data_IF_506714582066
#
_entry.id   IF_506714582066
#
_cell.length_a   1.000
_cell.length_b   1.000
_cell.length_c   1.000
_cell.angle_alpha   90.00
_cell.angle_beta   90.00
_cell.angle_gamma   90.00
#
_symmetry.space_group_name_H-M   'P 1'
#
loop_
_entity.id
_entity.type
_entity.pdbx_description
1 polymer ?
#
# COMPACT_ATOMS: atom_id res chain seq x y z
N UNK A 1 59.72 0.51 20.29
CA UNK A 1 58.46 1.58 20.09
C UNK A 1 57.20 0.99 19.81
N UNK A 2 56.18 0.90 20.85
CA UNK A 2 54.79 -0.13 20.72
C UNK A 2 54.11 1.11 20.29
N UNK A 3 53.37 0.82 19.40
CA UNK A 3 51.76 1.94 18.71
C UNK A 3 50.82 1.51 19.51
N UNK A 4 50.35 2.48 20.03
CA UNK A 4 48.63 2.46 20.64
C UNK A 4 47.79 2.30 19.31
N UNK A 5 47.10 1.66 18.54
CA UNK A 5 46.23 1.75 17.51
C UNK A 5 44.79 1.94 18.76
N UNK A 6 44.24 3.15 18.46
CA UNK A 6 43.11 4.07 19.43
C UNK A 6 42.02 3.29 18.08
N UNK A 7 41.32 2.13 18.76
CA UNK A 7 39.99 1.95 17.82
C UNK A 7 39.14 3.05 18.47
N UNK A 8 38.36 4.00 17.33
CA UNK A 8 37.07 5.00 17.04
C UNK A 8 35.96 4.08 17.08
N UNK A 9 35.68 3.78 18.08
CA UNK A 9 34.38 3.12 18.08
C UNK A 9 33.15 4.04 17.68
N UNK A 10 33.11 4.56 16.57
CA UNK A 10 32.05 5.48 15.78
C UNK A 10 31.06 4.48 15.93
N UNK A 11 30.20 5.02 16.99
CA UNK A 11 28.55 4.51 17.00
C UNK A 11 27.71 5.53 16.42
N UNK A 12 28.16 5.01 14.64
CA UNK A 12 26.81 5.40 13.65
C UNK A 12 25.18 5.15 14.57
N UNK A 13 24.63 6.01 15.08
CA UNK A 13 22.95 6.24 15.38
C UNK A 13 23.01 6.29 14.03
N UNK A 14 22.54 5.18 13.14
CA UNK A 14 21.53 5.24 11.92
C UNK A 14 20.47 5.99 12.13
N UNK A 15 19.86 7.30 12.01
CA UNK A 15 18.20 7.31 12.32
C UNK A 15 17.68 6.37 11.56
N UNK A 16 17.01 5.74 12.08
CA UNK A 16 15.98 4.93 11.79
C UNK A 16 14.94 5.91 11.49
N UNK A 17 14.27 6.21 9.87
CA UNK A 17 13.49 7.25 9.39
C UNK A 17 12.24 6.19 9.39
N UNK A 18 11.72 6.14 10.30
CA UNK A 18 10.58 5.77 10.56
C UNK A 18 9.20 6.78 9.82
N UNK A 19 9.54 6.30 8.26
CA UNK A 19 8.78 6.78 7.19
C UNK A 19 7.34 5.84 7.49
N UNK A 20 6.62 6.17 8.81
CA UNK A 20 5.09 6.03 8.45
C UNK A 20 4.69 6.98 7.56
N UNK A 21 4.58 6.62 6.47
CA UNK A 21 3.95 7.00 5.04
C UNK A 21 2.48 6.47 5.58
N UNK A 22 2.27 7.85 6.67
CA UNK A 22 0.42 7.73 6.54
C UNK A 22 -0.02 7.72 4.91
N UNK A 23 -0.28 6.52 4.14
CA UNK A 23 -0.97 6.93 3.31
C UNK A 23 -1.79 7.71 3.33
N UNK A 24 -1.83 8.51 2.50
CA UNK A 24 -2.81 9.79 1.77
C UNK A 24 -4.33 8.45 1.55
N UNK A 25 -5.44 8.70 1.78
CA UNK A 25 -6.23 8.02 0.99
C UNK A 25 -6.57 8.27 -0.27
N UNK A 26 -6.22 6.92 -0.33
CA UNK A 26 -6.91 6.37 -1.77
C UNK A 26 -7.75 7.08 -2.15
N UNK A 27 -7.90 8.18 -3.66
CA UNK A 27 -8.97 8.86 -3.85
C UNK A 27 -8.93 7.94 -5.60
N UNK A 28 -9.98 6.96 -5.39
CA UNK A 28 -11.34 6.15 -6.23
C UNK A 28 -10.56 6.77 -8.06
N UNK A 29 -10.16 8.32 -8.21
CA UNK A 29 -9.72 8.63 -9.15
C UNK A 29 -8.44 8.77 -9.68
N UNK A 30 -7.86 7.78 -8.88
CA UNK A 30 -6.36 8.25 -8.28
C UNK A 30 -6.25 6.34 -9.53
N UNK A 31 -6.42 5.64 -9.26
CA UNK A 31 -6.18 4.68 -10.08
C UNK A 31 -6.32 4.62 -11.26
N UNK A 32 -7.11 5.60 -12.16
CA UNK A 32 -7.18 5.64 -13.75
C UNK A 32 -5.59 6.38 -14.17
N UNK A 33 -5.95 7.63 -13.15
CA UNK A 33 -4.13 8.23 -13.03
C UNK A 33 -3.02 7.41 -13.39
N UNK A 34 -2.83 6.55 -12.03
CA UNK A 34 -1.87 5.73 -12.39
C UNK A 34 -1.58 4.76 -13.37
N UNK A 35 -3.29 4.42 -13.21
CA UNK A 35 -3.30 2.93 -15.00
C UNK A 35 -2.64 4.03 -16.27
N UNK A 36 -3.49 4.92 -16.36
CA UNK A 36 -2.74 6.16 -17.59
C UNK A 36 -1.21 6.16 -17.30
N UNK A 37 -0.68 6.32 -16.55
CA UNK A 37 0.98 7.04 -16.42
C UNK A 37 1.55 5.65 -16.60
N UNK A 38 1.44 4.48 -15.70
CA UNK A 38 2.27 3.68 -16.18
C UNK A 38 2.24 2.66 -17.34
N UNK A 39 1.09 2.79 -18.04
CA UNK A 39 0.52 2.31 -18.96
C UNK A 39 1.27 3.13 -20.32
N UNK A 40 1.29 4.44 -20.17
CA UNK A 40 1.36 5.35 -21.47
C UNK A 40 2.71 5.00 -22.48
N UNK A 41 4.06 4.39 -21.68
CA UNK A 41 4.91 3.94 -22.68
C UNK A 41 4.84 2.42 -23.42
N UNK A 42 4.31 2.12 -23.01
CA UNK A 42 4.21 0.52 -23.37
C UNK A 42 3.75 -0.05 -24.39
N UNK A 43 4.78 -0.96 -25.50
CA UNK A 43 4.29 -1.02 -26.41
C UNK A 43 2.89 -1.39 -27.11
N UNK A 44 2.37 -1.70 -26.26
CA UNK A 44 0.64 -2.13 -26.22
C UNK A 44 0.06 -1.71 -24.93
N UNK A 45 -1.05 -0.15 -25.10
CA UNK A 45 -1.21 0.99 -23.43
C UNK A 45 -2.96 0.21 -23.13
N UNK A 46 -3.19 -0.79 -23.77
CA UNK A 46 -4.54 -0.89 -23.78
C UNK A 46 -4.29 -2.79 -23.38
N UNK A 47 -3.54 -3.12 -23.87
CA UNK A 47 -2.81 -4.16 -23.27
C UNK A 47 -2.46 -4.51 -21.64
N UNK A 48 -1.32 -3.04 -21.51
CA UNK A 48 -0.98 -3.12 -19.99
C UNK A 48 -2.19 -2.40 -19.31
N UNK A 49 -3.17 -1.72 -19.58
CA UNK A 49 -4.53 -1.12 -18.58
C UNK A 49 -5.46 -2.70 -18.77
N UNK A 50 -5.87 -3.69 -19.34
CA UNK A 50 -5.98 -4.37 -18.72
C UNK A 50 -5.64 -5.32 -17.61
N UNK A 51 -4.34 -5.49 -17.93
CA UNK A 51 -3.47 -6.27 -16.89
C UNK A 51 -3.42 -6.01 -15.61
N UNK A 52 -3.18 -4.32 -15.83
CA UNK A 52 -3.70 -3.81 -14.55
C UNK A 52 -4.44 -3.86 -13.43
N UNK A 53 -6.03 -3.95 -14.34
CA UNK A 53 -7.20 -3.62 -13.74
C UNK A 53 -7.35 -5.14 -13.41
N UNK A 54 -6.84 -6.22 -14.27
CA UNK A 54 -6.57 -7.90 -13.57
C UNK A 54 -6.38 -7.75 -12.27
N UNK A 55 -5.18 -7.44 -12.09
CA UNK A 55 -4.29 -7.52 -10.94
C UNK A 55 -4.79 -6.98 -9.76
N UNK A 56 -5.38 -5.68 -10.40
CA UNK A 56 -6.19 -4.90 -9.05
C UNK A 56 -7.87 -5.57 -8.59
N UNK A 57 -8.18 -5.91 -9.51
CA UNK A 57 -9.33 -6.65 -9.03
C UNK A 57 -8.90 -8.35 -8.62
N UNK A 58 -7.64 -8.95 -8.71
CA UNK A 58 -7.25 -9.80 -7.64
C UNK A 58 -6.49 -9.74 -6.37
N UNK A 59 -6.27 -8.25 -6.30
CA UNK A 59 -5.87 -8.04 -5.33
C UNK A 59 -7.52 -7.46 -4.08
N UNK A 60 -8.36 -7.13 -4.62
CA UNK A 60 -9.65 -6.85 -4.40
C UNK A 60 -10.50 -8.20 -3.65
N UNK A 61 -9.77 -8.97 -4.86
CA UNK A 61 -10.78 -10.54 -4.27
C UNK A 61 -9.96 -10.88 -3.35
N UNK A 62 -8.79 -10.80 -2.86
CA UNK A 62 -8.00 -11.62 -1.67
C UNK A 62 -7.79 -11.08 -0.82
N UNK A 63 -8.57 -9.63 -0.42
CA UNK A 63 -8.02 -8.60 0.28
C UNK A 63 -8.98 -9.45 1.91
N UNK A 64 -8.51 -10.22 2.54
CA UNK A 64 -8.79 -11.16 3.58
C UNK A 64 -8.77 -10.44 4.63
N UNK A 65 -8.24 -9.58 4.81
CA UNK A 65 -8.43 -8.47 6.22
C UNK A 65 -9.56 -7.66 5.97
N UNK A 66 -9.99 -6.83 5.02
CA UNK A 66 -11.29 -6.18 4.47
C UNK A 66 -12.46 -7.63 5.03
N UNK A 67 -12.69 -8.64 4.79
CA UNK A 67 -14.10 -9.57 4.99
C UNK A 67 -13.25 -9.92 6.66
N UNK A 68 -12.41 -9.98 7.17
CA UNK A 68 -12.57 -10.17 8.74
C UNK A 68 -12.75 -9.22 9.32
N UNK A 69 -12.23 -7.95 8.60
CA UNK A 69 -13.26 -6.93 9.29
C UNK A 69 -14.70 -6.58 9.27
N UNK A 70 -15.14 -7.07 7.68
CA UNK A 70 -16.54 -7.07 8.00
C UNK A 70 -17.31 -8.07 9.20
N UNK A 71 -16.45 -9.29 9.42
CA UNK A 71 -17.01 -10.34 10.09
C UNK A 71 -17.10 -9.89 11.64
N UNK A 72 -15.94 -9.68 12.09
CA UNK A 72 -15.74 -9.32 13.24
C UNK A 72 -16.84 -7.84 13.67
N UNK A 73 -16.66 -6.96 13.16
CA UNK A 73 -18.58 -5.74 13.03
C UNK A 73 -19.53 -6.45 13.22
N UNK A 74 -19.76 -8.10 12.34
CA UNK A 74 -21.21 -8.38 12.55
C UNK A 74 -21.68 -9.14 13.49
N UNK A 75 -19.82 -10.13 14.44
CA UNK A 75 -20.30 -10.58 15.57
C UNK A 75 -20.15 -9.61 17.01
N UNK A 76 -19.99 -8.24 16.75
CA UNK A 76 -19.80 -7.79 18.07
C UNK A 76 -18.22 -7.48 18.42
N UNK A 77 -17.57 -7.94 17.51
CA UNK A 77 -16.42 -8.10 18.73
C UNK A 77 -15.25 -6.63 18.29
N UNK A 78 -14.20 -6.64 19.27
CA UNK A 78 -13.36 -5.56 18.70
C UNK A 78 -12.78 -5.72 17.92
N UNK A 79 -12.33 -4.33 16.80
CA UNK A 79 -11.71 -4.59 15.86
C UNK A 79 -10.24 -3.45 16.25
N UNK A 80 -9.39 -3.77 15.25
CA UNK A 80 -8.40 -2.66 14.75
C UNK A 80 -8.98 -1.45 13.58
N UNK A 81 -9.44 -0.65 14.52
CA UNK A 81 -10.42 0.68 13.76
C UNK A 81 -9.20 0.97 12.62
N UNK A 82 -8.16 1.53 12.94
CA UNK A 82 -7.17 1.70 11.56
C UNK A 82 -6.76 0.84 10.80
N UNK A 83 -6.57 -0.69 10.66
CA UNK A 83 -6.29 -1.60 10.04
C UNK A 83 -7.76 -1.53 9.23
N UNK A 84 -8.57 -1.75 9.76
CA UNK A 84 -10.06 -1.80 9.30
C UNK A 84 -9.90 -0.58 8.10
N UNK A 85 -10.51 0.67 8.93
CA UNK A 85 -10.69 1.73 7.98
C UNK A 85 -9.00 1.64 6.36
N UNK A 86 -8.46 1.51 6.63
CA UNK A 86 -7.17 0.99 6.12
C UNK A 86 -7.39 0.25 4.57
N UNK A 87 -8.28 -0.80 4.93
CA UNK A 87 -8.60 -2.08 4.66
C UNK A 87 -9.71 -1.41 3.61
N UNK A 88 -10.86 -1.25 4.09
CA UNK A 88 -11.77 -0.39 3.65
C UNK A 88 -11.38 0.61 2.35
N UNK A 89 -10.33 1.90 2.80
CA UNK A 89 -10.19 2.62 2.07
C UNK A 89 -9.90 1.97 0.35
N UNK A 90 -8.87 1.19 0.54
CA UNK A 90 -8.33 0.42 0.03
C UNK A 90 -9.61 -0.25 -1.32
N UNK A 91 -10.34 -0.64 -0.49
CA UNK A 91 -11.55 -1.50 -1.10
C UNK A 91 -12.43 -0.54 -1.68
N UNK A 92 -12.31 0.77 -1.56
CA UNK A 92 -13.40 1.62 -2.63
C UNK A 92 -12.67 2.30 -3.26
N UNK A 93 -11.05 2.52 -3.43
CA UNK A 93 -10.16 2.87 -4.24
C UNK A 93 -10.75 1.59 -5.37
N UNK A 94 -10.27 0.73 -5.34
CA UNK A 94 -10.78 -0.38 -6.04
C UNK A 94 -12.26 -0.69 -7.22
N UNK A 95 -13.31 -0.19 -5.89
CA UNK A 95 -15.06 -0.33 -6.48
C UNK A 95 -15.22 0.60 -7.45
N UNK A 96 -14.35 1.69 -7.08
CA UNK A 96 -14.87 3.26 -8.29
C UNK A 96 -13.73 3.37 -8.78
N UNK A 97 -12.93 2.91 -9.94
CA UNK A 97 -12.13 3.53 -10.55
C UNK A 97 -12.60 5.09 -11.49
N UNK A 98 -13.71 5.14 -11.49
CA UNK A 98 -14.63 5.85 -12.93
C UNK A 98 -15.29 7.26 -11.79
N UNK A 99 -15.28 7.32 -10.97
CA UNK A 99 -16.35 8.27 -9.94
C UNK A 99 -15.56 9.00 -8.88
#
# INVERSE_FOLDING_TARGET
MKKLVLFILCFCLIPISNATQTLAPLESSELQSYTSTVCAEHANPELCSKAFYKFMGYIKTNDDYFYFCKKQKEMGMSINKESCNKSQALREFLDNPES
#
